data_IF_433844859561
#
_entry.id   IF_433844859561
#
_cell.length_a   1.000
_cell.length_b   1.000
_cell.length_c   1.000
_cell.angle_alpha   90.00
_cell.angle_beta   90.00
_cell.angle_gamma   90.00
#
_symmetry.space_group_name_H-M   'P 1'
#
loop_
_entity.id
_entity.type
_entity.pdbx_description
1 polymer ?
#
# COMPACT_ATOMS: atom_id res chain seq x y z
N UNK A 1 -36.43 2.62 15.77
CA UNK A 1 -35.21 2.59 14.61
C UNK A 1 -34.59 4.31 13.92
N UNK A 2 -33.84 4.68 13.89
CA UNK A 2 -33.50 6.13 13.47
C UNK A 2 -33.08 5.93 11.82
N UNK A 3 -33.49 6.73 11.06
CA UNK A 3 -33.03 7.35 9.65
C UNK A 3 -31.83 6.39 9.25
N UNK A 4 -30.72 6.68 9.64
CA UNK A 4 -29.43 6.21 9.19
C UNK A 4 -29.23 4.89 9.30
N UNK A 5 -29.99 4.07 10.73
CA UNK A 5 -30.40 2.96 10.86
C UNK A 5 -30.78 1.98 9.71
N UNK A 6 -31.93 2.45 9.20
CA UNK A 6 -32.75 2.13 7.92
C UNK A 6 -31.99 2.33 6.46
N UNK A 7 -31.30 3.41 6.58
CA UNK A 7 -30.79 3.68 5.38
C UNK A 7 -29.48 2.29 5.68
N UNK A 8 -28.94 1.95 6.38
CA UNK A 8 -27.82 1.22 6.68
C UNK A 8 -27.93 -0.19 6.62
N UNK A 9 -29.17 -0.45 6.64
CA UNK A 9 -30.02 -2.08 6.31
C UNK A 9 -30.20 -1.82 4.68
N UNK A 10 -30.59 -0.75 4.36
CA UNK A 10 -30.64 -1.10 3.02
C UNK A 10 -29.19 -0.60 2.11
N UNK A 11 -28.18 -0.28 2.75
CA UNK A 11 -26.94 -0.31 1.87
C UNK A 11 -26.10 -1.98 2.09
N UNK A 12 -27.08 -2.69 2.89
CA UNK A 12 -26.20 -3.95 3.32
C UNK A 12 -27.57 -5.20 1.90
N UNK A 13 -28.33 -4.70 2.19
CA UNK A 13 -29.62 -5.97 1.97
C UNK A 13 -30.43 -5.30 0.99
N UNK A 14 -30.24 -4.33 0.32
CA UNK A 14 -31.20 -3.77 -0.51
C UNK A 14 -30.77 -4.69 -1.80
N UNK A 15 -32.00 -4.61 -2.64
CA UNK A 15 -32.23 -5.47 -3.96
C UNK A 15 -31.01 -5.38 -5.19
N UNK A 16 -31.21 -4.15 -5.43
CA UNK A 16 -30.36 -3.31 -6.43
C UNK A 16 -29.05 -2.71 -6.00
N UNK A 17 -28.16 -3.39 -6.67
CA UNK A 17 -26.95 -2.66 -6.49
C UNK A 17 -26.84 -1.17 -6.37
N UNK A 18 -27.34 -0.38 -7.58
CA UNK A 18 -26.89 0.83 -7.50
C UNK A 18 -27.81 2.00 -5.65
N UNK A 19 -29.38 1.23 -5.48
CA UNK A 19 -30.19 1.21 -4.56
C UNK A 19 -28.78 0.89 -3.12
N UNK A 20 -28.08 0.32 -3.24
CA UNK A 20 -27.07 0.01 -2.19
C UNK A 20 -26.38 0.95 -2.05
N UNK A 21 -25.92 1.21 -3.23
CA UNK A 21 -24.49 2.13 -2.70
C UNK A 21 -24.60 3.92 -2.70
N UNK A 22 -26.15 4.18 -3.20
CA UNK A 22 -26.80 5.49 -2.94
C UNK A 22 -26.78 5.42 -1.14
N UNK A 23 -28.11 4.42 -0.73
CA UNK A 23 -27.84 4.48 0.26
C UNK A 23 -26.51 4.29 1.73
N UNK A 24 -25.77 4.01 0.85
CA UNK A 24 -24.16 3.79 2.14
C UNK A 24 -23.51 5.10 1.55
N UNK A 25 -23.65 6.21 0.46
CA UNK A 25 -23.17 7.02 0.06
C UNK A 25 -23.58 7.78 1.07
N UNK A 26 -25.31 7.91 1.11
CA UNK A 26 -25.95 8.99 2.34
C UNK A 26 -25.66 8.27 3.49
N UNK A 27 -25.23 7.67 4.16
CA UNK A 27 -25.16 6.88 5.41
C UNK A 27 -23.67 7.47 5.77
N UNK A 28 -22.52 7.48 4.47
CA UNK A 28 -21.52 7.98 4.57
C UNK A 28 -21.36 9.64 4.91
N UNK A 29 -21.93 10.48 4.66
CA UNK A 29 -22.30 12.00 4.51
C UNK A 29 -22.26 12.08 5.98
N UNK A 30 -24.08 11.97 6.34
CA UNK A 30 -24.26 11.93 7.91
C UNK A 30 -23.43 11.83 8.56
N UNK A 31 -22.45 10.54 8.83
CA UNK A 31 -21.69 10.40 9.44
C UNK A 31 -20.68 11.04 9.44
N UNK A 32 -19.72 12.02 8.33
CA UNK A 32 -19.38 12.54 8.50
C UNK A 32 -19.42 13.85 8.52
N UNK A 33 -20.72 14.48 8.53
CA UNK A 33 -20.95 15.82 8.99
C UNK A 33 -21.49 15.79 11.00
N UNK A 34 -21.59 14.53 11.30
CA UNK A 34 -22.08 14.24 12.54
C UNK A 34 -20.48 13.90 13.38
N UNK A 35 -19.34 14.11 12.54
CA UNK A 35 -17.89 13.79 12.79
C UNK A 35 -17.81 12.21 13.24
N UNK A 36 -18.67 11.04 13.04
CA UNK A 36 -18.97 10.08 13.69
C UNK A 36 -17.75 8.97 12.95
N UNK A 37 -16.80 9.38 13.22
CA UNK A 37 -15.77 8.66 12.21
C UNK A 37 -15.59 6.87 12.90
N UNK A 38 -15.92 7.21 14.21
CA UNK A 38 -16.08 5.25 14.59
C UNK A 38 -17.08 4.81 13.87
N UNK A 39 -18.41 5.23 13.41
CA UNK A 39 -19.11 4.58 12.87
C UNK A 39 -18.29 4.25 11.06
N UNK A 40 -17.78 5.05 10.87
CA UNK A 40 -16.97 5.13 9.24
C UNK A 40 -16.05 4.08 9.37
N UNK A 41 -15.99 4.13 9.98
CA UNK A 41 -14.50 2.50 10.25
C UNK A 41 -15.39 1.76 10.42
N UNK A 42 -16.09 0.92 11.08
CA UNK A 42 -16.92 0.24 10.86
C UNK A 42 -17.49 -0.18 9.76
N UNK A 43 -18.43 0.30 9.26
CA UNK A 43 -18.70 0.27 7.46
C UNK A 43 -17.43 0.17 6.36
N UNK A 44 -16.71 0.79 6.49
CA UNK A 44 -15.20 0.00 6.03
C UNK A 44 -14.58 -1.08 5.84
N UNK A 45 -15.02 -1.57 7.10
CA UNK A 45 -14.68 -3.20 7.51
C UNK A 45 -15.73 -4.26 7.21
N UNK A 46 -16.80 -3.85 6.74
CA UNK A 46 -18.11 -4.27 6.82
C UNK A 46 -18.36 -5.24 5.20
N UNK A 47 -18.12 -6.36 5.28
CA UNK A 47 -17.86 -7.29 4.02
C UNK A 47 -19.32 -7.31 2.95
N UNK A 48 -20.45 -6.77 3.94
CA UNK A 48 -21.73 -6.75 4.15
C UNK A 48 -21.88 -5.37 2.43
N UNK A 49 -21.22 -4.51 3.10
CA UNK A 49 -21.77 -3.23 2.46
C UNK A 49 -20.74 -3.57 1.02
N UNK A 50 -21.55 -2.58 -0.05
CA UNK A 50 -20.71 -2.48 -1.33
C UNK A 50 -19.51 -2.09 -1.32
N UNK A 51 -18.23 -2.78 -2.03
CA UNK A 51 -16.75 -1.99 -2.05
C UNK A 51 -16.87 -0.86 -2.02
N UNK A 52 -17.19 -0.17 -3.18
CA UNK A 52 -17.30 1.50 -3.32
C UNK A 52 -17.91 2.29 -1.85
N UNK A 53 -18.69 1.82 -1.46
CA UNK A 53 -19.10 2.31 0.41
C UNK A 53 -18.17 2.19 0.89
N UNK A 54 -17.24 0.68 1.26
CA UNK A 54 -16.74 0.59 2.14
C UNK A 54 -14.93 1.03 2.18
N UNK A 55 -14.55 1.65 0.72
CA UNK A 55 -13.66 2.19 -0.38
C UNK A 55 -13.66 3.66 0.43
N UNK A 56 -15.10 4.25 -0.01
CA UNK A 56 -15.12 5.47 -0.10
C UNK A 56 -15.39 5.90 1.84
N UNK A 57 -15.84 5.45 2.52
CA UNK A 57 -16.08 5.30 4.27
C UNK A 57 -14.71 6.02 4.61
N UNK A 58 -13.81 4.49 4.08
CA UNK A 58 -12.62 4.46 4.18
C UNK A 58 -11.79 5.52 3.87
N UNK A 59 -12.08 6.14 2.99
CA UNK A 59 -11.62 7.33 2.58
C UNK A 59 -11.62 8.66 3.23
N UNK A 60 -12.87 8.84 3.46
CA UNK A 60 -12.79 10.37 4.71
C UNK A 60 -12.27 10.22 5.77
N UNK A 61 -12.18 8.88 6.50
CA UNK A 61 -11.64 8.37 8.02
C UNK A 61 -9.78 8.89 7.69
N UNK A 62 -9.37 8.81 6.00
CA UNK A 62 -7.67 8.99 5.89
C UNK A 62 -7.84 10.35 6.01
N UNK A 63 -8.67 11.00 5.36
CA UNK A 63 -8.71 12.80 5.30
C UNK A 63 -9.02 13.22 6.47
N UNK A 64 -9.88 12.57 7.45
CA UNK A 64 -9.72 13.51 8.49
C UNK A 64 -8.90 13.15 9.86
N UNK A 65 -7.82 11.41 9.83
CA UNK A 65 -6.56 11.35 10.47
C UNK A 65 -5.42 12.25 10.31
N UNK A 66 -5.49 12.34 8.89
CA UNK A 66 -4.53 13.80 7.80
C UNK A 66 -4.27 14.73 8.52
N UNK A 67 -5.51 14.92 8.07
CA UNK A 67 -6.15 16.90 8.61
C UNK A 67 -5.62 16.80 10.46
N UNK A 68 -5.96 15.86 11.03
CA UNK A 68 -5.49 16.07 12.43
C UNK A 68 -3.97 15.90 13.13
N UNK A 69 -3.54 15.05 12.37
CA UNK A 69 -2.12 14.43 12.76
C UNK A 69 -2.19 13.02 13.56
N UNK A 70 -3.16 12.60 13.20
CA UNK A 70 -3.68 11.49 13.89
C UNK A 70 -2.76 9.85 12.92
N UNK A 71 -1.47 10.02 13.08
CA UNK A 71 -0.66 9.49 12.23
C UNK A 71 -0.46 7.68 12.67
N UNK A 72 -0.83 7.69 14.10
CA UNK A 72 -0.44 6.34 14.38
C UNK A 72 -1.66 5.54 14.16
N UNK A 73 -2.73 6.64 13.82
CA UNK A 73 -4.56 5.72 13.22
C UNK A 73 -4.07 5.61 11.71
N UNK A 74 -3.37 6.10 11.18
CA UNK A 74 -2.99 6.08 9.62
C UNK A 74 -1.98 4.80 9.81
N UNK A 75 -0.98 4.57 10.27
CA UNK A 75 -0.06 3.71 10.71
C UNK A 75 -1.13 1.84 11.11
N UNK A 76 -1.88 2.14 11.75
CA UNK A 76 -2.93 0.86 12.16
C UNK A 76 -3.62 0.62 10.70
N UNK A 77 -4.53 1.80 10.02
CA UNK A 77 -5.50 1.21 8.96
C UNK A 77 -4.67 1.17 7.71
N UNK A 78 -3.07 1.46 7.85
CA UNK A 78 -2.29 0.89 6.49
C UNK A 78 -2.23 -0.94 6.75
N UNK A 79 -2.06 -1.59 7.69
CA UNK A 79 -1.71 -2.70 8.56
C UNK A 79 -2.84 -3.68 8.44
N UNK A 80 -4.34 -2.74 8.30
CA UNK A 80 -5.79 -3.65 9.14
C UNK A 80 -6.03 -4.25 7.78
N UNK A 81 -5.80 -5.81 7.68
CA UNK A 81 -6.32 -6.43 6.86
C UNK A 81 -7.99 -6.88 6.54
N UNK A 82 -8.94 -6.34 7.54
CA UNK A 82 -10.46 -5.57 7.14
C UNK A 82 -10.75 -4.43 6.28
N UNK A 83 -9.90 -3.55 6.55
CA UNK A 83 -9.84 -3.11 5.60
C UNK A 83 -9.66 -2.68 4.30
N UNK A 84 -10.54 -2.29 3.05
CA UNK A 84 -10.30 -2.45 1.65
C UNK A 84 -8.60 -2.63 0.89
N UNK A 85 -8.10 -3.23 0.34
CA UNK A 85 -6.87 -3.02 -0.24
C UNK A 85 -6.45 -1.45 -0.33
N UNK A 86 -7.68 -0.88 -1.28
CA UNK A 86 -7.38 0.25 -1.62
C UNK A 86 -7.42 0.83 -0.35
N UNK A 87 -7.86 1.22 0.50
CA UNK A 87 -7.90 2.17 1.66
C UNK A 87 -6.85 2.05 2.50
N UNK A 88 -6.25 0.87 2.44
CA UNK A 88 -4.62 0.47 3.36
C UNK A 88 -3.31 1.40 2.34
N UNK A 89 -3.70 1.35 1.11
CA UNK A 89 -2.44 1.68 0.18
C UNK A 89 -2.84 3.66 -0.18
N UNK A 90 -4.12 4.34 0.08
CA UNK A 90 -4.02 5.25 0.35
C UNK A 90 -3.86 5.64 1.97
N UNK A 91 -3.49 4.88 2.75
CA UNK A 91 -2.97 5.17 4.10
C UNK A 91 -1.74 5.51 4.29
N UNK A 92 -1.18 4.21 3.61
CA UNK A 92 0.25 4.38 3.04
C UNK A 92 1.25 5.33 2.58
N UNK A 93 -0.19 6.04 1.34
CA UNK A 93 0.43 6.92 0.65
C UNK A 93 0.10 8.36 1.30
N UNK A 94 -0.70 8.61 1.98
CA UNK A 94 -0.69 9.56 2.81
C UNK A 94 0.09 9.94 4.10
N UNK A 95 0.71 8.76 4.71
CA UNK A 95 2.09 8.39 5.62
C UNK A 95 3.30 9.01 5.04
N UNK A 96 3.16 8.60 3.45
CA UNK A 96 4.47 8.70 2.94
C UNK A 96 4.99 10.46 2.63
N UNK A 97 3.44 10.86 2.27
CA UNK A 97 3.33 12.20 1.71
C UNK A 97 3.62 13.19 3.06
N UNK A 98 3.33 12.73 4.21
CA UNK A 98 3.39 13.23 5.39
C UNK A 98 4.83 13.42 5.90
N UNK A 99 5.98 12.18 5.82
CA UNK A 99 7.38 12.17 6.12
C UNK A 99 7.94 12.92 5.12
N UNK A 100 7.46 12.93 4.14
CA UNK A 100 8.49 13.76 2.71
C UNK A 100 8.02 15.59 3.37
N UNK A 101 7.20 15.84 3.19
CA UNK A 101 6.70 16.69 3.49
C UNK A 101 7.47 17.37 5.45
N UNK A 102 7.27 16.65 6.25
CA UNK A 102 8.40 16.70 7.46
C UNK A 102 9.54 16.82 7.08
N UNK A 103 10.64 15.98 6.29
CA UNK A 103 11.87 16.30 5.87
C UNK A 103 12.20 17.19 5.43
N UNK A 104 11.12 17.88 4.38
CA UNK A 104 11.58 19.12 3.50
C UNK A 104 11.34 20.36 4.90
N UNK A 105 10.34 20.13 5.77
CA UNK A 105 10.29 21.06 6.64
C UNK A 105 11.70 20.98 7.85
N UNK A 106 11.56 20.34 7.98
CA UNK A 106 12.88 19.98 9.05
C UNK A 106 14.37 20.08 8.20
N UNK A 107 14.75 19.64 6.68
CA UNK A 107 15.78 19.75 6.18
C UNK A 107 16.46 18.67 6.60
N UNK A 108 15.66 17.43 6.79
CA UNK A 108 16.28 16.03 6.78
C UNK A 108 16.81 15.35 5.61
N UNK A 109 17.72 15.46 5.66
CA UNK A 109 18.08 14.72 4.34
C UNK A 109 17.87 13.30 4.53
N UNK A 110 17.18 12.39 3.13
CA UNK A 110 17.27 10.92 3.61
C UNK A 110 18.28 10.88 3.99
N UNK A 111 18.36 9.14 5.30
CA UNK A 111 19.85 9.09 5.44
C UNK A 111 20.07 8.33 4.73
N UNK A 112 21.06 8.34 4.06
CA UNK A 112 21.64 7.53 2.69
C UNK A 112 22.63 6.32 3.57
N UNK A 113 22.30 5.38 4.17
CA UNK A 113 23.44 4.47 4.60
C UNK A 113 24.69 4.39 3.47
N UNK A 114 24.85 5.44 2.53
CA UNK A 114 26.11 5.14 1.42
C UNK A 114 26.38 6.02 1.23
N UNK A 115 26.13 7.57 2.31
CA UNK A 115 26.88 8.44 2.27
C UNK A 115 28.00 9.00 3.21
N UNK A 116 28.75 7.63 3.27
CA UNK A 116 30.48 7.51 3.55
C UNK A 116 30.77 6.45 2.26
N UNK A 117 31.71 7.20 1.39
CA UNK A 117 32.44 6.51 0.62
C UNK A 117 31.40 5.61 -0.63
N UNK A 118 29.96 6.13 -1.17
CA UNK A 118 30.03 5.40 -1.92
C UNK A 118 30.25 3.73 -3.14
N UNK A 119 29.55 2.81 -1.63
CA UNK A 119 29.48 1.40 -2.51
C UNK A 119 28.42 1.02 -1.81
N UNK A 120 27.11 1.19 -2.97
CA UNK A 120 26.20 0.18 -3.26
C UNK A 120 26.42 -1.01 -3.24
N UNK A 121 26.22 -1.97 -2.03
CA UNK A 121 26.73 -3.14 -1.63
C UNK A 121 25.52 -3.88 -2.59
N UNK A 122 25.89 -4.12 -4.01
CA UNK A 122 25.13 -5.16 -4.51
C UNK A 122 24.95 -6.06 -4.04
N UNK A 123 23.47 -6.71 -3.48
CA UNK A 123 23.23 -8.13 -3.23
C UNK A 123 23.80 -9.45 -3.93
N UNK A 124 23.64 -9.22 -5.22
CA UNK A 124 23.95 -9.75 -6.31
C UNK A 124 25.07 -9.95 -7.50
N UNK A 125 26.27 -9.23 -6.33
CA UNK A 125 27.82 -9.60 -6.78
C UNK A 125 28.29 -10.86 -5.72
N UNK A 126 28.12 -11.46 -5.82
CA UNK A 126 28.87 -12.72 -5.11
C UNK A 126 28.85 -14.01 -5.70
N UNK A 127 28.62 -14.36 -6.57
CA UNK A 127 28.63 -15.83 -7.53
C UNK A 127 29.07 -15.57 -8.94
N UNK A 128 30.39 -15.82 -9.42
CA UNK A 128 30.91 -16.17 -10.72
C UNK A 128 31.93 -14.92 -10.37
N UNK A 129 33.47 -14.49 -10.25
CA UNK A 129 34.33 -14.58 -10.57
C UNK A 129 35.72 -14.75 -9.94
N UNK A 130 36.51 -16.11 -10.56
CA UNK A 130 37.32 -16.56 -10.92
C UNK A 130 37.63 -17.90 -11.32
N UNK A 131 38.16 -17.85 -12.66
CA UNK A 131 39.44 -17.03 -13.15
C UNK A 131 39.96 -16.70 -14.43
N UNK A 132 40.09 -15.82 -14.41
CA UNK A 132 41.20 -15.11 -15.47
C UNK A 132 42.59 -16.15 -15.41
N UNK A 133 43.13 -16.80 -16.46
CA UNK A 133 43.00 -16.41 -18.23
C UNK A 133 44.15 -17.56 -18.84
N UNK A 134 43.88 -17.52 -20.03
CA UNK A 134 45.39 -17.22 -20.93
C UNK A 134 45.47 -18.13 -22.31
N UNK A 135 45.08 -17.19 -23.18
CA UNK A 135 46.09 -17.10 -24.43
C UNK A 135 46.52 -18.42 -25.43
N UNK A 136 46.88 -18.23 -26.55
CA UNK A 136 47.34 -18.27 -27.75
C UNK A 136 47.07 -19.69 -28.73
N UNK A 137 46.76 -19.50 -29.68
CA UNK A 137 46.55 -20.72 -30.97
C UNK A 137 47.94 -20.93 -31.17
N UNK A 138 48.19 -22.15 -32.35
CA UNK A 138 47.85 -22.44 -33.48
C UNK A 138 47.42 -24.26 -33.56
N UNK A 139 46.75 -24.89 -34.33
CA UNK A 139 47.22 -26.02 -34.77
C UNK A 139 48.00 -26.90 -35.14
N UNK A 140 48.03 -28.29 -34.93
CA UNK A 140 48.96 -29.31 -35.57
C UNK A 140 47.84 -30.93 -35.19
N UNK A 141 47.34 -31.38 -36.92
CA UNK A 141 47.31 -32.81 -36.87
C UNK A 141 48.49 -33.08 -37.37
N UNK A 142 48.61 -34.67 -37.46
CA UNK A 142 48.37 -35.95 -37.31
C UNK A 142 48.69 -36.81 -36.32
N UNK A 143 48.21 -37.85 -35.57
CA UNK A 143 48.28 -39.32 -35.72
C UNK A 143 47.84 -40.26 -35.79
N UNK A 144 47.74 -41.64 -36.61
CA UNK A 144 47.11 -42.66 -36.44
C UNK A 144 47.08 -43.27 -35.38
N UNK A 145 46.92 -44.03 -34.45
CA UNK A 145 47.15 -45.49 -33.71
C UNK A 145 46.14 -45.99 -33.58
N UNK A 146 46.21 -47.78 -34.55
CA UNK A 146 45.13 -48.94 -34.22
C UNK A 146 44.83 -49.13 -32.82
N UNK A 147 44.00 -50.07 -32.87
CA UNK A 147 44.35 -51.37 -31.60
C UNK A 147 43.07 -51.17 -30.90
N UNK A 148 41.92 -51.73 -30.44
CA UNK A 148 41.86 -53.75 -31.03
C UNK A 148 40.58 -53.58 -31.65
#
# INVERSE_FOLDING_TARGET
MNYIDELLLVAKYGNDASVREAAGMKVIKEYTDEGNYNKLIRMSKDNELPKKVREAAGMKIIERYTAGDEYDRLIEMSKDNELPEKVREAAKNALQKIAEQLAKRYNLKPANPLQGDGLAVDPTREFLKGKEDKEKEPQKKPTLKNTK
#
